data_IF_353959329390
#
_entry.id   IF_353959329390
#
_cell.length_a   1.000
_cell.length_b   1.000
_cell.length_c   1.000
_cell.angle_alpha   90.00
_cell.angle_beta   90.00
_cell.angle_gamma   90.00
#
_symmetry.space_group_name_H-M   'P 1'
#
loop_
_entity.id
_entity.type
_entity.pdbx_description
1 polymer ?
#
# COMPACT_ATOMS: atom_id res chain seq x y z
N UNK A 1 10.02 8.31 19.40
CA UNK A 1 9.22 7.85 18.19
C UNK A 1 9.51 8.89 16.65
N UNK A 2 10.10 8.00 16.01
CA UNK A 2 10.54 8.67 14.58
C UNK A 2 8.71 9.38 13.96
N UNK A 3 9.29 10.45 13.69
CA UNK A 3 7.90 11.36 12.27
C UNK A 3 7.54 10.04 11.16
N UNK A 4 6.93 9.59 10.63
CA UNK A 4 6.09 8.96 9.57
C UNK A 4 5.13 10.05 8.60
N UNK A 5 5.94 10.13 7.81
CA UNK A 5 4.96 10.70 6.28
C UNK A 5 4.82 9.60 5.58
N UNK A 6 2.62 9.06 5.81
CA UNK A 6 2.47 8.39 4.63
C UNK A 6 1.30 9.01 3.53
N UNK A 7 1.80 8.37 2.66
CA UNK A 7 1.13 8.99 1.23
C UNK A 7 -0.06 7.73 1.12
N UNK A 8 -1.21 7.54 1.14
CA UNK A 8 -2.62 7.07 0.62
C UNK A 8 -2.79 7.37 -0.56
N UNK A 9 -2.86 6.25 -1.67
CA UNK A 9 -3.73 6.16 -2.93
C UNK A 9 -4.60 5.53 -2.74
N UNK A 10 -5.40 5.88 -3.14
CA UNK A 10 -7.23 4.69 -3.16
C UNK A 10 -7.30 4.65 -4.72
N UNK A 11 -7.16 4.05 -5.53
CA UNK A 11 -7.48 3.72 -6.60
C UNK A 11 -8.52 2.22 -7.10
N UNK A 12 -9.14 2.78 -6.28
CA UNK A 12 -10.41 1.55 -5.91
C UNK A 12 -12.09 2.82 -6.43
N UNK A 13 -13.10 2.13 -6.90
CA UNK A 13 -14.07 2.85 -7.75
C UNK A 13 -14.83 3.28 -6.41
N UNK A 14 -15.65 4.25 -6.69
CA UNK A 14 -16.48 5.06 -5.67
C UNK A 14 -17.59 4.05 -5.43
N UNK A 15 -18.27 2.92 -5.79
CA UNK A 15 -19.15 1.92 -5.60
C UNK A 15 -18.23 1.03 -4.86
N UNK A 16 -16.76 0.67 -4.62
CA UNK A 16 -16.49 0.22 -3.86
C UNK A 16 -15.89 0.49 -2.21
N UNK A 17 -15.71 -0.58 -1.48
CA UNK A 17 -14.92 -0.40 -0.35
C UNK A 17 -13.65 0.36 -0.25
N UNK A 18 -13.25 1.49 0.51
CA UNK A 18 -12.38 2.26 0.38
C UNK A 18 -11.27 2.25 1.20
N UNK A 19 -10.25 1.65 1.12
CA UNK A 19 -9.07 0.99 1.96
C UNK A 19 -8.24 2.22 2.57
N UNK A 20 -8.72 3.00 1.23
CA UNK A 20 -7.38 4.54 1.38
C UNK A 20 -8.16 5.33 3.10
N UNK A 21 -9.50 5.30 2.59
CA UNK A 21 -10.18 6.37 3.74
C UNK A 21 -10.21 5.55 4.87
N UNK A 22 -10.48 4.29 5.19
CA UNK A 22 -10.67 3.77 6.73
C UNK A 22 -8.81 3.53 7.23
N UNK A 23 -7.83 3.36 6.22
CA UNK A 23 -6.74 3.92 6.78
C UNK A 23 -6.39 5.27 7.58
N UNK A 24 -6.61 6.09 6.48
CA UNK A 24 -6.60 7.59 6.69
C UNK A 24 -7.08 7.96 7.79
N UNK A 25 -8.79 7.85 8.10
CA UNK A 25 -9.50 7.43 9.78
C UNK A 25 -8.89 6.87 10.50
N UNK A 26 -8.27 5.54 10.32
CA UNK A 26 -7.40 4.79 11.20
C UNK A 26 -6.23 5.85 12.02
N UNK A 27 -5.88 6.32 11.00
CA UNK A 27 -4.42 7.19 11.31
C UNK A 27 -4.63 8.36 12.37
N UNK A 28 -5.91 8.61 12.10
CA UNK A 28 -6.50 9.81 13.13
C UNK A 28 -6.69 9.36 14.30
N UNK A 29 -7.54 8.48 14.39
CA UNK A 29 -7.87 8.15 15.54
C UNK A 29 -6.19 7.73 16.70
N UNK A 30 -5.33 6.95 15.50
CA UNK A 30 -3.89 6.21 16.38
C UNK A 30 -3.41 7.71 16.92
N UNK A 31 -3.40 8.96 16.05
CA UNK A 31 -3.04 10.35 16.62
C UNK A 31 -3.45 10.95 17.44
N UNK A 32 -4.93 11.10 17.82
CA UNK A 32 -5.06 11.27 19.20
C UNK A 32 -5.11 10.36 20.39
N UNK A 33 -5.11 9.17 20.16
CA UNK A 33 -4.95 8.65 21.66
C UNK A 33 -3.58 8.21 21.70
N UNK A 34 -2.39 7.65 20.85
CA UNK A 34 -1.20 8.23 21.57
C UNK A 34 -0.42 8.51 20.49
N UNK A 35 0.00 9.77 20.52
CA UNK A 35 0.61 10.43 19.78
C UNK A 35 1.46 10.01 18.93
N UNK A 36 1.30 9.23 18.35
CA UNK A 36 2.06 8.29 16.88
C UNK A 36 2.40 9.30 16.36
N UNK A 37 3.46 9.99 16.15
CA UNK A 37 4.33 11.51 15.18
C UNK A 37 3.62 10.40 13.65
N UNK A 38 2.92 10.28 13.03
CA UNK A 38 2.53 9.48 11.74
C UNK A 38 1.80 10.65 11.27
N UNK A 39 1.68 10.81 10.07
CA UNK A 39 1.15 12.16 9.03
C UNK A 39 0.54 11.50 7.89
N UNK A 40 -0.75 11.12 7.31
CA UNK A 40 -1.23 11.11 6.51
C UNK A 40 -1.77 11.55 5.90
N UNK A 41 -1.40 11.42 4.21
CA UNK A 41 -1.79 12.35 3.19
C UNK A 41 -2.69 10.99 2.29
N UNK A 42 -3.98 11.40 1.91
CA UNK A 42 -4.85 10.90 1.37
C UNK A 42 -5.30 11.48 -0.13
N UNK A 43 -5.24 10.53 -1.00
CA UNK A 43 -5.88 11.06 -2.36
C UNK A 43 -6.88 9.87 -3.33
N UNK A 44 -7.99 10.21 -3.54
CA UNK A 44 -9.05 9.43 -4.33
C UNK A 44 -8.08 9.79 -5.43
N UNK A 45 -8.17 8.58 -6.45
CA UNK A 45 -7.18 8.39 -7.65
C UNK A 45 -8.23 7.95 -9.18
N UNK A 46 -8.57 8.74 -9.63
CA UNK A 46 -9.83 8.41 -10.29
C UNK A 46 -9.54 7.76 -12.31
N UNK A 47 -7.79 8.02 -12.12
CA UNK A 47 -7.32 7.69 -13.39
C UNK A 47 -5.74 7.27 -13.13
N UNK A 48 -5.37 6.92 -14.78
CA UNK A 48 -3.54 6.65 -14.21
C UNK A 48 -3.01 7.83 -15.09
N UNK A 49 -3.54 8.65 -15.39
CA UNK A 49 -2.73 10.14 -15.02
C UNK A 49 -2.68 10.50 -14.10
N UNK A 50 -3.36 10.78 -12.76
CA UNK A 50 -3.66 11.24 -11.62
C UNK A 50 -2.59 10.47 -11.09
N UNK A 51 -2.95 9.08 -10.88
CA UNK A 51 -2.10 8.11 -10.27
C UNK A 51 -0.77 8.13 -10.34
N UNK A 52 -0.15 8.18 -11.73
CA UNK A 52 1.13 8.52 -12.00
C UNK A 52 1.90 10.38 -11.55
N UNK A 53 0.77 10.98 -11.92
CA UNK A 53 0.93 12.47 -11.21
C UNK A 53 1.41 12.18 -9.84
N UNK A 54 0.38 11.88 -8.76
CA UNK A 54 0.37 11.57 -7.68
C UNK A 54 1.70 10.96 -7.02
N UNK A 55 2.02 9.99 -7.82
CA UNK A 55 3.34 9.10 -7.63
C UNK A 55 4.85 10.14 -7.81
N UNK A 56 4.47 10.78 -8.54
CA UNK A 56 5.60 11.47 -8.97
C UNK A 56 6.08 12.89 -8.42
N UNK A 57 6.08 12.42 -6.99
CA UNK A 57 5.61 13.62 -5.97
C UNK A 57 7.39 14.52 -5.84
N UNK A 58 8.54 14.37 -6.14
CA UNK A 58 9.67 14.54 -5.46
C UNK A 58 10.18 14.30 -3.95
N UNK A 59 9.36 13.70 -3.74
CA UNK A 59 9.45 13.75 -2.06
C UNK A 59 9.50 12.98 -1.70
N UNK A 60 10.31 12.75 -0.31
CA UNK A 60 10.40 11.72 0.29
C UNK A 60 9.33 11.41 0.84
N UNK A 61 8.97 10.04 1.66
CA UNK A 61 8.19 9.54 2.27
C UNK A 61 8.48 8.57 3.07
N UNK A 62 7.93 7.99 4.47
CA UNK A 62 7.90 6.59 5.00
C UNK A 62 7.47 5.42 4.52
N UNK A 63 6.39 5.48 3.95
CA UNK A 63 5.32 4.59 3.28
C UNK A 63 4.04 5.20 2.39
N UNK A 64 4.15 4.81 1.28
CA UNK A 64 3.31 5.00 0.28
C UNK A 64 2.78 3.68 0.15
N UNK A 65 1.23 3.94 0.17
CA UNK A 65 0.31 2.86 0.61
C UNK A 65 -0.57 3.08 -0.81
N UNK A 66 -0.57 2.19 -1.14
CA UNK A 66 -1.53 2.24 -2.58
C UNK A 66 -2.72 1.18 -2.30
N UNK A 67 -4.04 1.23 -2.09
CA UNK A 67 -5.04 0.63 -2.58
C UNK A 67 -5.38 0.60 -4.40
N UNK A 68 -6.10 -0.94 -4.74
CA UNK A 68 -5.58 -1.12 -5.99
C UNK A 68 -6.08 -2.13 -6.75
N UNK A 69 -6.63 -2.53 -7.58
CA UNK A 69 -6.56 -4.13 -8.08
C UNK A 69 -5.35 -4.48 -8.86
N UNK A 70 -5.29 -5.20 -8.84
CA UNK A 70 -4.31 -6.23 -10.03
C UNK A 70 -4.64 -6.52 -11.45
N UNK A 71 -3.62 -6.01 -12.18
CA UNK A 71 -3.52 -6.50 -14.30
C UNK A 71 -4.49 -7.82 -14.33
N UNK A 72 -5.15 -7.31 -15.05
CA UNK A 72 -5.77 -9.27 -15.62
C UNK A 72 -4.75 -10.13 -15.51
N UNK A 73 -5.23 -11.91 -15.92
CA UNK A 73 -4.37 -12.30 -16.36
C UNK A 73 -3.48 -12.49 -17.32
N UNK A 74 -1.99 -12.42 -17.46
CA UNK A 74 -1.16 -12.19 -18.64
C UNK A 74 -0.64 -10.76 -18.72
N UNK A 75 -1.32 -9.27 -18.01
CA UNK A 75 -0.78 -8.48 -17.97
C UNK A 75 0.08 -8.21 -16.45
N UNK A 76 0.43 -7.26 -16.34
CA UNK A 76 1.56 -6.88 -14.65
C UNK A 76 1.05 -5.34 -14.95
N UNK A 77 0.60 -5.26 -13.75
CA UNK A 77 0.17 -3.45 -13.40
C UNK A 77 -0.36 -3.48 -12.18
N UNK A 78 -1.26 -2.19 -12.11
CA UNK A 78 -1.91 -2.16 -11.11
C UNK A 78 -2.74 -0.63 -11.27
N UNK A 79 -4.30 -0.55 -10.83
CA UNK A 79 -5.23 -0.21 -11.52
C UNK A 79 -6.59 -0.32 -10.34
N UNK A 80 -7.45 0.17 -11.07
CA UNK A 80 -9.30 0.60 -10.93
C UNK A 80 -9.79 -0.26 -11.30
N UNK A 81 -8.74 -1.44 -11.40
CA UNK A 81 -9.93 -3.23 -12.13
C UNK A 81 -10.67 -3.12 -12.98
N UNK A 82 -11.05 -1.90 -13.78
CA UNK A 82 -11.59 -1.67 -15.00
C UNK A 82 -11.21 -1.09 -16.25
N UNK A 83 -11.10 0.33 -15.94
CA UNK A 83 -10.77 1.29 -17.32
C UNK A 83 -9.42 1.79 -17.04
N UNK A 84 -8.56 1.46 -16.27
CA UNK A 84 -6.69 1.46 -16.44
C UNK A 84 -6.33 1.11 -15.68
N UNK A 85 -5.22 0.78 -16.07
CA UNK A 85 -3.74 0.27 -15.01
C UNK A 85 -2.56 0.90 -15.62
N UNK A 86 -1.59 1.15 -14.40
CA UNK A 86 -0.46 1.58 -14.77
C UNK A 86 0.63 0.62 -14.89
N UNK A 87 1.67 0.45 -15.53
CA UNK A 87 2.30 -0.64 -16.26
C UNK A 87 3.55 -0.50 -15.25
N UNK A 88 4.74 -1.19 -14.86
CA UNK A 88 5.82 -1.14 -14.35
C UNK A 88 6.71 -0.20 -14.63
N UNK A 89 6.57 0.14 -16.43
CA UNK A 89 7.61 0.79 -16.95
C UNK A 89 7.02 1.95 -16.44
N UNK A 90 5.74 2.16 -16.57
CA UNK A 90 5.08 3.85 -16.37
C UNK A 90 5.52 4.60 -14.58
N UNK A 91 5.48 3.77 -13.82
CA UNK A 91 5.09 3.73 -12.53
C UNK A 91 7.13 3.96 -12.36
N UNK A 92 7.54 3.32 -13.63
CA UNK A 92 9.60 3.68 -13.07
C UNK A 92 9.70 4.72 -13.39
N UNK A 93 9.19 5.38 -14.42
CA UNK A 93 9.19 6.94 -14.92
C UNK A 93 8.54 7.71 -13.79
N UNK A 94 8.04 7.82 -12.78
CA UNK A 94 8.05 8.66 -11.63
C UNK A 94 9.04 8.65 -10.73
N UNK A 95 8.69 10.12 -10.26
CA UNK A 95 9.83 10.24 -8.98
C UNK A 95 9.45 9.96 -7.69
N UNK A 96 8.68 8.75 -7.36
CA UNK A 96 8.62 8.28 -6.29
C UNK A 96 9.79 8.18 -4.83
N UNK A 97 9.47 8.12 -4.22
CA UNK A 97 10.41 7.90 -2.97
C UNK A 97 9.85 7.31 -1.86
N UNK A 98 9.97 5.81 -0.97
CA UNK A 98 9.30 5.59 -0.24
C UNK A 98 10.80 4.75 0.37
N UNK A 99 10.82 4.31 1.92
CA UNK A 99 11.15 3.57 2.19
C UNK A 99 9.92 2.07 2.66
N UNK A 100 9.26 1.80 2.68
CA UNK A 100 8.01 0.91 2.29
C UNK A 100 6.86 1.81 1.37
N UNK A 101 7.04 0.67 -0.01
CA UNK A 101 5.68 0.56 -0.47
C UNK A 101 4.67 -0.65 -0.18
N UNK A 102 4.08 -0.38 0.31
CA UNK A 102 2.65 -1.52 0.40
C UNK A 102 1.24 -1.45 -1.09
N UNK A 103 1.50 -2.13 -1.73
CA UNK A 103 0.73 -2.05 -3.10
C UNK A 103 -0.86 -3.09 -2.39
N UNK A 104 -1.31 -2.91 -1.77
CA UNK A 104 -2.91 -3.76 -1.80
C UNK A 104 -3.88 -4.05 -2.74
N UNK A 105 -3.20 -4.71 -3.79
CA UNK A 105 -3.56 -5.05 -5.02
C UNK A 105 -3.50 -6.47 -5.02
N UNK A 106 -4.59 -7.19 -5.61
CA UNK A 106 -4.47 -8.83 -5.81
C UNK A 106 -3.23 -8.96 -7.10
N UNK A 107 -2.83 -10.35 -6.86
CA UNK A 107 -1.85 -10.71 -7.39
C UNK A 107 -0.50 -9.42 -8.34
N UNK A 108 -0.53 -8.46 -7.10
CA UNK A 108 0.62 -7.44 -7.36
C UNK A 108 2.30 -7.59 -6.96
N UNK A 109 1.77 -8.56 -5.56
CA UNK A 109 3.51 -9.46 -5.56
C UNK A 109 4.04 -10.00 -7.14
N UNK A 110 4.98 -9.47 -7.69
CA UNK A 110 5.63 -9.11 -8.95
C UNK A 110 6.82 -8.98 -8.68
N UNK A 111 8.03 -9.26 -9.19
CA UNK A 111 9.42 -8.79 -8.85
C UNK A 111 9.35 -7.59 -9.99
N UNK A 112 9.03 -7.46 -11.10
CA UNK A 112 8.44 -6.32 -12.07
C UNK A 112 7.98 -4.74 -11.51
N UNK A 113 6.99 -5.55 -10.51
CA UNK A 113 6.18 -4.58 -9.98
C UNK A 113 7.12 -3.81 -8.52
N UNK A 114 7.79 -4.63 -7.68
CA UNK A 114 8.50 -3.93 -7.00
C UNK A 114 9.96 -3.05 -7.69
N UNK A 115 10.51 -4.09 -8.28
CA UNK A 115 11.77 -3.27 -9.16
C UNK A 115 11.13 -1.81 -9.83
N UNK A 116 9.88 -1.35 -10.26
CA UNK A 116 9.41 -0.12 -10.71
C UNK A 116 9.62 0.68 -9.75
N UNK A 117 9.57 -0.12 -8.42
CA UNK A 117 8.78 1.14 -7.14
C UNK A 117 10.28 1.34 -6.31
N UNK A 118 11.36 0.81 -6.54
CA UNK A 118 12.90 0.85 -6.35
C UNK A 118 12.91 1.37 -4.48
N UNK A 119 12.04 0.93 -3.89
CA UNK A 119 11.98 0.69 -1.88
C UNK A 119 12.50 -0.01 -1.66
N UNK A 120 13.20 0.02 -0.28
CA UNK A 120 13.83 -0.55 0.52
C UNK A 120 12.99 -2.41 0.67
N UNK A 121 11.50 -2.07 1.45
CA UNK A 121 10.59 -3.11 1.10
C UNK A 121 9.30 -2.94 0.23
N UNK A 122 8.74 -3.78 -0.40
CA UNK A 122 7.79 -3.91 -1.27
C UNK A 122 6.92 -4.81 -0.53
N UNK A 123 5.69 -4.47 -0.57
CA UNK A 123 4.97 -5.79 0.09
C UNK A 123 3.52 -5.93 -0.85
N UNK A 124 2.48 -6.76 -0.97
CA UNK A 124 1.83 -6.59 -1.65
C UNK A 124 0.80 -8.09 -1.62
N UNK A 125 -0.22 -8.94 -1.91
CA UNK A 125 -0.44 -10.12 -1.64
C UNK A 125 0.05 -10.93 -3.21
N UNK A 126 0.15 -12.26 -3.17
CA UNK A 126 0.58 -12.90 -4.40
C UNK A 126 -0.84 -13.63 -4.46
N UNK A 127 -1.81 -14.07 -4.01
CA UNK A 127 -3.64 -14.11 -4.26
C UNK A 127 -4.16 -12.91 -4.53
N UNK A 128 -5.46 -13.30 -5.04
CA UNK A 128 -6.70 -13.15 -5.02
C UNK A 128 -7.36 -12.25 -3.37
N UNK A 129 -7.41 -11.66 -3.24
CA UNK A 129 -7.70 -11.27 -1.55
C UNK A 129 -9.30 -10.88 -1.12
N UNK A 130 -9.54 -11.39 -0.67
CA UNK A 130 -11.17 -10.29 -0.08
C UNK A 130 -10.77 -8.87 0.39
N UNK A 131 -11.58 -7.98 0.03
CA UNK A 131 -11.29 -6.57 0.77
C UNK A 131 -10.86 -6.58 2.26
N UNK A 132 -11.87 -7.34 2.99
CA UNK A 132 -12.31 -7.02 4.07
C UNK A 132 -10.87 -7.76 5.07
N UNK A 133 -10.11 -9.33 4.28
CA UNK A 133 -9.22 -9.55 4.68
C UNK A 133 -7.64 -8.37 4.40
N UNK A 134 -8.11 -8.21 3.36
CA UNK A 134 -6.84 -6.88 3.35
C UNK A 134 -6.82 -5.89 3.79
N UNK A 135 -7.67 -5.20 4.07
CA UNK A 135 -8.14 -3.93 5.05
C UNK A 135 -7.68 -4.33 6.50
N UNK A 136 -8.36 -5.91 6.65
CA UNK A 136 -8.29 -5.91 7.87
C UNK A 136 -6.38 -6.25 8.09
N UNK A 137 -5.57 -6.82 7.38
CA UNK A 137 -4.23 -6.79 7.28
C UNK A 137 -3.19 -5.48 7.49
N UNK A 138 -3.98 -4.87 6.86
CA UNK A 138 -3.25 -3.41 6.56
C UNK A 138 -3.31 -2.84 8.15
N UNK A 139 -4.87 -2.97 8.96
CA UNK A 139 -4.62 -2.21 9.80
C UNK A 139 -4.10 -3.07 10.73
N UNK A 140 -4.07 -4.18 11.16
CA UNK A 140 -2.98 -4.85 12.11
C UNK A 140 -1.52 -4.97 11.54
N UNK A 141 -0.85 -4.62 10.33
CA UNK A 141 -0.20 -3.98 9.78
C UNK A 141 0.51 -2.89 10.17
N UNK A 142 -0.14 -1.39 10.12
CA UNK A 142 -0.05 -0.54 10.22
C UNK A 142 -0.13 -0.23 11.84
N UNK A 143 -1.21 -0.67 12.52
CA UNK A 143 -0.96 -0.63 14.31
C UNK A 143 0.61 -1.10 14.47
N UNK A 144 0.99 -2.22 14.36
CA UNK A 144 2.05 -2.57 14.88
C UNK A 144 3.47 -2.14 15.03
N UNK A 145 3.41 -1.57 13.19
CA UNK A 145 4.89 -0.97 12.80
C UNK A 145 4.90 0.24 13.08
N UNK A 146 3.25 1.28 12.97
CA UNK A 146 3.33 2.49 13.13
C UNK A 146 3.04 3.06 14.59
N UNK A 147 2.07 2.04 15.30
CA UNK A 147 1.55 2.49 16.92
C UNK A 147 2.31 2.19 17.94
N UNK A 148 2.87 0.91 17.59
CA UNK A 148 3.61 0.33 18.42
C UNK A 148 5.33 0.31 18.38
N UNK A 149 5.78 0.90 16.95
CA UNK A 149 7.05 1.01 16.33
C UNK A 149 7.75 -0.23 16.54
N UNK A 150 7.17 -1.65 16.08
CA UNK A 150 7.91 -2.33 16.09
C UNK A 150 8.61 -2.89 14.44
N UNK A 151 9.54 -3.19 14.49
CA UNK A 151 10.18 -3.11 13.04
C UNK A 151 9.21 -4.12 11.56
N UNK A 152 9.37 -3.80 11.06
CA UNK A 152 8.74 -4.25 9.54
C UNK A 152 8.67 -5.68 9.97
N UNK A 153 9.46 -6.79 9.49
CA UNK A 153 9.14 -7.94 9.96
C UNK A 153 8.13 -8.80 11.00
N UNK A 154 8.43 -8.39 12.11
CA UNK A 154 7.69 -8.48 13.30
C UNK A 154 6.26 -7.94 12.71
N UNK A 155 5.62 -6.61 12.36
CA UNK A 155 4.69 -6.08 11.96
C UNK A 155 4.17 -7.20 11.03
N UNK A 156 4.64 -7.36 10.12
CA UNK A 156 4.42 -8.39 8.58
C UNK A 156 3.96 -9.90 9.50
N UNK A 157 4.65 -9.84 9.94
CA UNK A 157 4.70 -11.84 10.77
C UNK A 157 2.98 -11.29 11.58
N UNK A 158 3.27 -10.45 12.47
CA UNK A 158 1.83 -10.67 13.36
C UNK A 158 1.36 -10.20 12.91
N UNK A 159 0.71 -9.31 11.51
CA UNK A 159 -0.74 -9.13 11.14
C UNK A 159 -1.28 -10.22 9.93
N UNK A 160 -0.05 -11.35 9.37
CA UNK A 160 -0.39 -11.84 8.70
C UNK A 160 -0.93 -13.37 9.36
N UNK A 161 -0.32 -13.43 10.65
CA UNK A 161 -0.87 -14.60 11.43
C UNK A 161 -2.25 -14.79 12.30
N UNK A 162 -2.61 -13.08 12.37
CA UNK A 162 -3.79 -12.47 12.86
C UNK A 162 -4.86 -12.63 12.40
N UNK A 163 -4.78 -12.25 11.27
CA UNK A 163 -5.39 -12.21 10.03
C UNK A 163 -5.93 -13.14 9.14
N UNK A 164 -5.18 -14.55 9.37
CA UNK A 164 -5.03 -15.91 8.61
C UNK A 164 -4.76 -15.51 7.25
N UNK A 165 -3.95 -14.53 6.78
CA UNK A 165 -3.93 -14.21 5.54
C UNK A 165 -2.22 -14.45 4.85
N UNK A 166 -2.16 -15.98 5.44
CA UNK A 166 -0.39 -16.32 5.50
C UNK A 166 -0.30 -16.82 4.05
N UNK A 167 -1.57 -17.22 3.48
CA UNK A 167 -1.60 -17.61 1.86
C UNK A 167 -1.16 -16.56 0.67
N UNK A 168 -2.12 -15.45 1.31
CA UNK A 168 -1.92 -14.15 0.60
C UNK A 168 -0.88 -13.40 0.73
N UNK A 169 0.06 -13.09 1.85
CA UNK A 169 1.29 -12.33 1.83
C UNK A 169 2.39 -13.54 2.13
N UNK A 170 2.65 -14.52 1.80
CA UNK A 170 3.42 -15.50 2.00
C UNK A 170 4.77 -14.76 2.35
N UNK A 171 5.26 -13.40 1.81
CA UNK A 171 6.41 -12.59 1.48
C UNK A 171 6.66 -11.10 1.63
N UNK A 172 7.51 -10.46 1.91
CA UNK A 172 7.94 -9.07 1.05
C UNK A 172 9.20 -8.99 0.20
N UNK A 173 9.07 -8.11 -0.35
CA UNK A 173 10.56 -7.85 -1.13
C UNK A 173 11.44 -7.09 -0.45
N UNK A 174 13.08 -7.29 -0.31
CA UNK A 174 13.66 -6.79 1.09
C UNK A 174 14.92 -6.48 0.06
N UNK A 175 15.49 -4.92 -0.37
CA UNK A 175 16.74 -4.43 -1.02
C UNK A 175 17.33 -4.12 -0.17
#
# INVERSE_FOLDING_TARGET
MPKRRILILDCTRMDEPSEGRLLKEFFNICRLYKPAKASSLFYKVNSKRDFLKKLNTGKRYDIIHISAHGAPKGKTGIGNGTTWWATPEEIKETNHNATLIFVNACLANKLAIAEAFRSRYFLAPVTEVEWVNAALFSLMFYKRYIVDGVSMRRAFEYARNKTQTSSDYPNYWES
#
